data_IF_074554167958
#
_entry.id   IF_074554167958
#
_cell.length_a   1.000
_cell.length_b   1.000
_cell.length_c   1.000
_cell.angle_alpha   90.00
_cell.angle_beta   90.00
_cell.angle_gamma   90.00
#
_symmetry.space_group_name_H-M   'P 1'
#
loop_
_entity.id
_entity.type
_entity.pdbx_description
1 polymer ?
#
# COMPACT_ATOMS: atom_id res chain seq x y z
N UNK A 1 -0.54 17.94 -4.25
CA UNK A 1 -0.67 17.44 -3.79
C UNK A 1 -0.53 15.32 -4.12
N UNK A 2 -0.42 15.14 -3.08
CA UNK A 2 0.17 13.37 -2.92
C UNK A 2 -0.73 12.21 -3.57
N UNK A 3 0.00 11.24 -4.94
CA UNK A 3 -0.84 10.45 -5.34
C UNK A 3 -0.61 9.12 -4.51
N UNK A 4 -0.99 9.00 -4.42
CA UNK A 4 -1.08 7.29 -3.82
C UNK A 4 -1.83 6.04 -4.71
N UNK A 5 -1.05 5.33 -4.99
CA UNK A 5 -1.45 4.00 -6.00
C UNK A 5 -1.30 2.94 -5.55
N UNK A 6 -2.51 2.19 -5.21
CA UNK A 6 -2.05 0.59 -4.58
C UNK A 6 -1.56 -0.36 -6.06
N UNK A 7 -0.96 -1.12 -6.45
CA UNK A 7 -0.24 -1.81 -7.48
C UNK A 7 -0.78 -3.18 -6.86
N UNK A 8 -1.67 -3.96 -7.34
CA UNK A 8 -1.63 -5.19 -6.99
C UNK A 8 -1.03 -6.62 -8.20
N UNK A 9 -0.02 -6.61 -7.17
CA UNK A 9 1.12 -7.28 -8.68
C UNK A 9 0.48 -8.63 -9.21
N UNK A 10 -0.32 -9.40 -8.40
CA UNK A 10 -1.18 -10.39 -9.40
C UNK A 10 -2.16 -10.20 -10.42
N UNK A 11 -2.83 -9.22 -10.15
CA UNK A 11 -3.79 -8.65 -11.06
C UNK A 11 -2.89 -8.11 -12.46
N UNK A 12 -3.70 -7.78 -13.54
CA UNK A 12 -3.62 -7.81 -14.82
C UNK A 12 -3.41 -6.49 -15.13
N UNK A 13 -2.44 -5.46 -16.02
CA UNK A 13 -2.31 -4.25 -15.97
C UNK A 13 -3.58 -3.99 -16.75
N UNK A 14 -4.25 -2.75 -16.16
CA UNK A 14 -5.70 -2.17 -17.28
C UNK A 14 -6.67 -2.79 -16.82
N UNK A 15 -7.07 -4.08 -16.45
CA UNK A 15 -7.69 -4.87 -15.80
C UNK A 15 -8.75 -3.97 -14.69
N UNK A 16 -9.98 -4.25 -15.03
CA UNK A 16 -10.62 -3.59 -13.53
C UNK A 16 -10.29 -3.98 -12.40
N UNK A 17 -9.77 -3.30 -11.68
CA UNK A 17 -9.56 -3.71 -9.72
C UNK A 17 -10.47 -4.84 -8.99
N UNK A 18 -11.42 -4.53 -9.52
CA UNK A 18 -12.46 -5.58 -8.41
C UNK A 18 -12.15 -6.57 -9.01
N UNK A 19 -11.61 -7.24 -10.01
CA UNK A 19 -11.70 -8.36 -10.74
C UNK A 19 -9.88 -9.08 -10.02
N UNK A 20 -9.60 -8.54 -9.00
CA UNK A 20 -8.21 -8.71 -8.82
C UNK A 20 -8.77 -9.60 -7.39
N UNK A 21 -10.03 -9.49 -6.27
CA UNK A 21 -9.96 -9.96 -5.44
C UNK A 21 -11.40 -11.14 -5.84
N UNK A 22 -10.57 -12.17 -5.11
CA UNK A 22 -11.58 -13.63 -5.30
C UNK A 22 -12.45 -13.96 -3.74
N UNK A 23 -11.96 -13.07 -2.91
CA UNK A 23 -12.29 -13.24 -1.29
C UNK A 23 -13.48 -12.21 -1.61
N UNK A 24 -14.49 -12.98 -1.16
CA UNK A 24 -16.15 -12.21 -0.50
C UNK A 24 -15.48 -11.07 0.53
N UNK A 25 -15.67 -9.87 -0.36
CA UNK A 25 -16.35 -8.77 0.65
C UNK A 25 -14.71 -7.70 0.21
N UNK A 26 -13.36 -8.69 -0.27
CA UNK A 26 -12.70 -7.95 0.14
C UNK A 26 -12.60 -6.68 -1.35
N UNK A 27 -12.76 -6.66 -2.47
CA UNK A 27 -12.94 -5.75 -3.20
C UNK A 27 -13.80 -4.72 -2.72
N UNK A 28 -14.88 -5.05 -2.13
CA UNK A 28 -15.58 -3.89 -1.35
C UNK A 28 -14.90 -2.81 -0.26
N UNK A 29 -14.13 -3.52 0.72
CA UNK A 29 -13.13 -3.59 1.73
C UNK A 29 -12.39 -2.46 0.61
N UNK A 30 -11.63 -2.90 -0.04
CA UNK A 30 -10.20 -2.07 -0.82
C UNK A 30 -10.87 -0.96 -1.35
N UNK A 31 -11.73 -0.91 -2.03
CA UNK A 31 -12.72 0.37 -2.47
C UNK A 31 -13.27 1.48 -1.26
N UNK A 32 -13.30 1.12 -0.05
CA UNK A 32 -14.08 1.74 0.87
C UNK A 32 -12.49 2.66 1.61
N UNK A 33 -11.13 1.95 1.95
CA UNK A 33 -10.17 2.50 2.20
C UNK A 33 -9.74 3.48 1.02
N UNK A 34 -9.68 2.66 0.02
CA UNK A 34 -9.07 3.78 -0.94
C UNK A 34 -10.20 5.28 -1.38
N UNK A 35 -11.17 5.30 -1.40
CA UNK A 35 -12.27 6.02 -1.11
C UNK A 35 -12.09 6.97 0.34
N UNK A 36 -11.65 6.42 1.18
CA UNK A 36 -11.08 7.81 2.57
C UNK A 36 -9.68 8.20 2.17
N UNK A 37 -9.22 7.24 1.91
CA UNK A 37 -7.95 7.67 1.40
C UNK A 37 -8.00 9.00 0.68
N UNK A 38 -9.19 9.02 -0.41
CA UNK A 38 -9.07 9.97 -1.78
C UNK A 38 -9.84 11.19 -0.59
N UNK A 39 -9.66 11.17 0.65
CA UNK A 39 -10.20 12.70 1.03
C UNK A 39 -8.56 13.27 1.27
N UNK A 40 -8.10 12.80 1.33
CA UNK A 40 -6.73 13.71 2.11
C UNK A 40 -5.49 13.64 0.91
N UNK A 41 -5.72 12.64 0.02
CA UNK A 41 -4.72 12.38 -1.43
C UNK A 41 -5.39 11.99 -2.17
N UNK A 42 -4.97 11.88 -3.54
CA UNK A 42 -5.64 11.29 -4.82
C UNK A 42 -5.25 9.61 -4.45
N UNK A 43 -6.13 8.97 -4.78
CA UNK A 43 -5.85 7.28 -4.89
C UNK A 43 -6.12 6.86 -5.36
N UNK A 44 -5.77 5.63 -6.32
CA UNK A 44 -6.14 4.75 -7.42
C UNK A 44 -5.36 3.34 -6.76
N UNK A 45 -6.65 2.42 -7.34
CA UNK A 45 -6.24 0.51 -7.18
C UNK A 45 -5.79 0.39 -8.91
N UNK A 46 -4.76 -0.14 -9.15
CA UNK A 46 -4.36 -0.34 -10.11
C UNK A 46 -3.91 -2.44 -10.46
N UNK A 47 -3.90 -2.51 -11.81
CA UNK A 47 -2.74 -3.89 -11.86
C UNK A 47 -2.29 -3.77 -12.35
N UNK A 48 -1.20 -4.96 -11.57
CA UNK A 48 0.36 -5.39 -11.87
C UNK A 48 1.32 -4.37 -11.20
N UNK A 49 2.66 -4.34 -11.77
CA UNK A 49 3.44 -3.35 -10.56
C UNK A 49 3.23 -2.15 -11.65
N UNK A 50 3.96 -1.12 -10.97
CA UNK A 50 3.79 0.48 -11.52
C UNK A 50 5.15 0.61 -12.82
N UNK A 51 4.89 1.62 -13.24
CA UNK A 51 5.79 1.74 -14.48
C UNK A 51 7.05 2.61 -13.68
N UNK A 52 8.20 2.49 -14.43
CA UNK A 52 9.58 2.82 -13.84
C UNK A 52 9.04 4.88 -13.56
N UNK A 53 10.42 4.92 -12.58
CA UNK A 53 10.96 6.06 -12.54
C UNK A 53 9.75 6.85 -11.00
N UNK A 54 9.07 6.29 -10.08
CA UNK A 54 8.80 7.05 -9.13
C UNK A 54 8.66 6.13 -7.92
N UNK A 55 8.45 6.96 -6.82
CA UNK A 55 8.38 6.26 -5.40
C UNK A 55 7.93 4.97 -4.84
N UNK A 56 8.56 3.92 -4.51
CA UNK A 56 7.56 2.77 -4.27
C UNK A 56 7.74 2.40 -2.95
N UNK A 57 6.85 1.79 -2.68
CA UNK A 57 7.09 1.24 -1.22
C UNK A 57 6.86 -0.29 -1.59
N UNK A 58 7.18 -1.09 -1.12
CA UNK A 58 6.79 -2.67 -1.24
C UNK A 58 6.70 -3.26 -0.11
N UNK A 59 5.34 -3.88 -0.31
CA UNK A 59 4.66 -4.67 0.67
C UNK A 59 5.19 -6.32 0.60
N UNK A 60 5.69 -7.16 1.34
CA UNK A 60 6.30 -7.99 1.24
C UNK A 60 6.62 -8.65 2.44
N UNK A 61 6.77 -9.94 2.61
CA UNK A 61 7.68 -10.90 3.78
C UNK A 61 9.26 -10.95 3.90
N UNK A 62 10.03 -10.58 2.92
CA UNK A 62 11.48 -10.74 2.26
C UNK A 62 11.98 -10.28 3.48
N UNK A 63 13.27 -11.11 3.42
CA UNK A 63 14.24 -10.83 4.33
C UNK A 63 14.44 -9.11 3.98
N UNK A 64 14.62 -7.95 4.79
CA UNK A 64 15.06 -6.83 5.19
C UNK A 64 13.64 -5.99 5.06
N UNK A 65 12.35 -6.69 5.15
CA UNK A 65 11.36 -5.99 5.37
C UNK A 65 11.07 -5.19 6.47
N UNK A 66 10.45 -4.15 7.06
CA UNK A 66 10.38 -3.64 7.98
C UNK A 66 8.90 -3.73 8.95
N UNK A 67 8.85 -4.15 10.08
CA UNK A 67 7.29 -4.54 10.43
C UNK A 67 7.49 -3.09 11.14
N UNK A 68 5.90 -2.37 10.70
CA UNK A 68 6.26 -0.94 11.25
C UNK A 68 5.07 -0.74 12.23
N UNK A 69 4.69 -0.22 13.50
CA UNK A 69 3.38 0.62 13.68
C UNK A 69 2.58 1.26 12.98
N UNK A 70 1.68 1.53 13.13
CA UNK A 70 0.78 2.55 12.63
C UNK A 70 1.43 4.05 12.48
N UNK A 71 2.04 4.44 13.58
CA UNK A 71 2.65 5.54 14.64
C UNK A 71 4.15 5.78 13.52
N UNK A 72 4.82 4.49 12.68
CA UNK A 72 5.82 4.81 12.21
C UNK A 72 5.47 4.60 10.59
N UNK A 73 4.27 3.98 9.96
CA UNK A 73 3.70 4.11 8.87
C UNK A 73 3.43 5.52 8.59
N UNK A 74 2.62 6.47 9.77
CA UNK A 74 2.25 7.58 9.73
C UNK A 74 3.24 8.54 9.34
N UNK A 75 4.84 8.29 9.90
CA UNK A 75 6.01 9.03 9.71
C UNK A 75 6.35 8.93 8.30
N UNK A 76 6.28 7.78 8.06
CA UNK A 76 7.24 7.46 6.43
C UNK A 76 6.47 8.59 5.77
N UNK A 77 4.35 8.14 5.68
CA UNK A 77 3.90 9.23 4.74
C UNK A 77 4.27 10.43 4.80
N UNK A 78 4.27 11.16 6.44
CA UNK A 78 4.70 12.27 6.44
C UNK A 78 5.67 12.59 5.60
N UNK A 79 6.89 12.25 5.40
CA UNK A 79 8.20 12.01 5.19
C UNK A 79 7.98 12.26 3.41
N UNK A 80 6.78 11.42 3.02
CA UNK A 80 6.97 11.82 1.50
C UNK A 80 5.82 12.94 1.19
N UNK A 81 4.80 13.42 2.09
CA UNK A 81 4.50 14.68 1.80
C UNK A 81 5.09 15.81 2.16
N UNK A 82 6.46 15.82 3.05
CA UNK A 82 7.00 17.11 3.21
C UNK A 82 7.98 17.09 2.40
N UNK A 83 8.27 15.75 1.75
CA UNK A 83 9.30 15.89 0.39
C UNK A 83 9.07 16.31 -0.82
N UNK A 84 7.90 16.56 -1.11
CA UNK A 84 7.36 17.04 -2.03
C UNK A 84 7.27 15.72 -3.29
N UNK A 85 6.70 14.84 -2.55
CA UNK A 85 6.69 13.24 -3.63
C UNK A 85 5.34 13.76 -4.50
N UNK A 86 4.87 13.52 -5.69
CA UNK A 86 3.97 13.86 -6.15
C UNK A 86 3.15 12.76 -6.90
N UNK A 87 3.75 11.39 -6.37
CA UNK A 87 3.13 9.99 -6.64
C UNK A 87 3.69 8.89 -6.30
N UNK A 88 3.34 8.11 -4.87
CA UNK A 88 3.82 7.24 -4.35
C UNK A 88 2.87 5.86 -4.69
N UNK A 89 3.80 4.43 -5.32
CA UNK A 89 3.42 3.54 -5.36
C UNK A 89 3.36 2.44 -4.25
N UNK A 90 2.02 1.57 -3.83
CA UNK A 90 2.60 1.04 -3.00
C UNK A 90 2.24 -0.56 -3.77
N UNK A 91 3.35 -0.91 -3.78
CA UNK A 91 3.02 -2.45 -4.44
C UNK A 91 3.18 -3.55 -3.41
N UNK A 92 1.75 -4.36 -3.58
CA UNK A 92 0.97 -5.35 -3.19
C UNK A 92 1.65 -6.33 -3.81
N UNK A 93 2.80 -7.32 -3.37
CA UNK A 93 3.16 -8.45 -3.79
C UNK A 93 2.12 -9.77 -3.45
N UNK A 94 2.25 -10.44 -5.25
CA UNK A 94 1.52 -11.40 -5.23
C UNK A 94 1.50 -13.00 -3.83
N UNK A 95 1.21 -14.05 -4.29
CA UNK A 95 1.22 -15.19 -3.44
C UNK A 95 2.84 -15.74 -3.36
N UNK A 96 3.23 -15.55 -4.81
CA UNK A 96 4.94 -15.40 -4.62
C UNK A 96 5.61 -15.23 -4.36
N UNK A 97 5.43 -13.95 -4.18
CA UNK A 97 6.00 -12.70 -3.97
C UNK A 97 6.93 -12.38 -4.79
N UNK A 98 8.35 -11.67 -4.21
CA UNK A 98 9.55 -11.20 -5.25
C UNK A 98 10.47 -11.93 -4.68
N UNK A 99 11.65 -12.37 -6.01
CA UNK A 99 13.54 -12.45 -5.70
C UNK A 99 14.07 -11.57 -4.78
N UNK A 100 14.88 -11.55 -4.10
CA UNK A 100 15.60 -10.73 -3.77
C UNK A 100 16.49 -9.70 -5.12
N UNK A 101 16.56 -10.49 -6.08
CA UNK A 101 17.21 -10.05 -7.25
C UNK A 101 15.80 -8.67 -7.29
N UNK A 102 15.26 -9.23 -8.22
CA UNK A 102 13.90 -8.27 -8.46
C UNK A 102 13.54 -7.32 -7.56
N UNK A 103 13.55 -7.13 -6.13
CA UNK A 103 13.32 -6.31 -5.31
C UNK A 103 14.53 -5.72 -5.11
N UNK A 104 15.83 -6.21 -5.16
CA UNK A 104 17.29 -4.89 -5.73
C UNK A 104 16.91 -4.28 -6.77
N UNK A 105 16.11 -4.52 -7.87
CA UNK A 105 16.17 -3.87 -9.14
C UNK A 105 14.82 -2.89 -9.17
N UNK A 106 14.15 -3.14 -8.14
CA UNK A 106 12.92 -2.08 -7.68
C UNK A 106 13.32 -1.05 -7.21
N UNK A 107 14.52 -0.75 -6.27
CA UNK A 107 15.00 0.25 -5.48
C UNK A 107 13.99 0.76 -4.53
N UNK A 108 13.26 0.00 -4.04
CA UNK A 108 11.93 0.78 -2.86
C UNK A 108 12.74 1.40 -1.77
N UNK A 109 11.59 2.54 -1.99
CA UNK A 109 12.06 3.62 -0.67
C UNK A 109 11.63 2.75 0.54
N UNK A 110 10.98 2.33 0.62
CA UNK A 110 10.70 1.36 2.19
C UNK A 110 10.08 -0.11 1.87
N UNK A 111 10.71 -0.94 2.48
CA UNK A 111 10.22 -2.40 2.41
C UNK A 111 9.33 -2.86 3.41
N UNK A 112 8.06 -3.21 3.27
CA UNK A 112 7.32 -3.05 4.64
C UNK A 112 6.55 -4.01 4.70
N UNK A 113 6.35 -4.75 5.97
CA UNK A 113 6.04 -6.20 6.11
C UNK A 113 4.29 -5.40 7.23
N UNK A 114 3.39 -6.31 7.14
CA UNK A 114 2.46 -6.66 8.13
C UNK A 114 2.70 -6.82 9.63
N UNK A 115 3.82 -7.49 9.50
CA UNK A 115 3.96 -8.05 10.44
C UNK A 115 4.81 -10.21 10.43
N UNK A 116 5.05 -10.90 11.72
CA UNK A 116 5.58 -11.76 11.31
C UNK A 116 4.50 -12.69 10.96
N UNK A 117 3.08 -12.84 10.65
CA UNK A 117 2.06 -13.71 10.22
C UNK A 117 2.14 -13.56 8.73
N UNK A 118 1.89 -14.87 8.14
CA UNK A 118 2.08 -14.57 7.01
C UNK A 118 0.05 -14.28 6.48
N UNK A 119 0.00 -13.57 5.59
CA UNK A 119 -1.72 -13.23 5.16
C UNK A 119 -1.57 -13.14 3.60
N UNK A 120 -2.85 -13.59 3.38
CA UNK A 120 -3.51 -14.09 1.85
C UNK A 120 -3.14 -12.78 1.25
N UNK A 121 -2.72 -12.62 0.21
CA UNK A 121 -2.72 -11.30 -0.61
C UNK A 121 -3.34 -10.05 -1.01
N UNK A 122 -4.95 -11.30 -1.08
CA UNK A 122 -5.86 -10.14 -1.17
C UNK A 122 -6.06 -9.72 0.51
N UNK A 123 -6.01 -10.31 1.17
CA UNK A 123 -6.53 -9.70 2.68
C UNK A 123 -5.35 -8.34 2.93
N UNK A 124 -3.81 -9.21 2.79
CA UNK A 124 -2.54 -8.11 2.49
C UNK A 124 -3.20 -6.61 1.60
N UNK A 125 -3.34 -6.57 1.00
CA UNK A 125 -3.85 -5.30 0.10
C UNK A 125 -4.88 -4.44 0.90
N UNK A 126 -6.07 -5.21 1.37
CA UNK A 126 -7.19 -4.63 2.29
C UNK A 126 -6.57 -3.87 3.49
N UNK A 127 -5.86 -4.83 4.59
CA UNK A 127 -4.89 -4.31 5.63
C UNK A 127 -4.23 -3.22 4.89
N UNK A 128 -3.03 -2.93 4.26
CA UNK A 128 -2.29 -2.49 3.86
C UNK A 128 -3.14 -0.76 3.27
N UNK A 129 -4.30 -0.91 2.93
CA UNK A 129 -4.75 0.08 2.01
C UNK A 129 -5.66 0.58 3.83
N UNK A 130 -6.28 -0.26 4.58
CA UNK A 130 -6.20 0.36 6.03
C UNK A 130 -5.44 1.21 6.72
N UNK A 131 -4.76 0.66 6.89
CA UNK A 131 -3.15 1.33 7.47
C UNK A 131 -2.50 2.43 7.02
N UNK A 132 -3.06 3.12 5.59
CA UNK A 132 -2.45 3.81 5.10
C UNK A 132 -3.70 5.29 5.39
N UNK A 133 -4.97 4.75 5.31
CA UNK A 133 -5.93 5.56 5.27
C UNK A 133 -5.66 5.55 7.14
N UNK A 134 -5.58 5.11 7.93
CA UNK A 134 -4.93 5.22 9.50
C UNK A 134 -4.11 6.20 9.49
N UNK A 135 -2.55 6.15 8.67
CA UNK A 135 -1.74 7.20 8.50
C UNK A 135 -1.78 8.31 8.16
N UNK A 136 -2.95 8.45 7.68
CA UNK A 136 -3.24 9.40 7.11
C UNK A 136 -4.19 10.17 8.10
N UNK A 137 -4.98 9.26 9.19
CA UNK A 137 -6.17 9.96 10.25
C UNK A 137 -4.80 10.38 11.42
N UNK A 138 -3.78 10.14 11.25
CA UNK A 138 -3.02 10.25 12.19
C UNK A 138 -2.30 11.61 12.16
N UNK A 139 -1.70 11.90 10.91
CA UNK A 139 -1.39 13.30 10.55
C UNK A 139 -2.45 14.53 10.59
N UNK A 140 -3.64 13.47 10.35
CA UNK A 140 -4.56 14.82 9.92
C UNK A 140 -5.10 15.28 11.84
N UNK A 141 -4.69 14.32 12.82
CA UNK A 141 -5.49 14.20 14.10
C UNK A 141 -6.23 13.88 14.48
N UNK A 142 -7.77 13.21 12.73
CA UNK A 142 -8.66 12.93 13.27
C UNK A 142 -8.86 11.60 14.26
N UNK A 143 -10.58 11.34 14.68
CA UNK A 143 -10.23 10.17 15.51
C UNK A 143 -10.22 9.26 15.59
N UNK A 144 -10.07 9.00 14.03
CA UNK A 144 -10.19 7.35 14.22
C UNK A 144 -9.11 6.53 14.81
N UNK A 145 -7.69 6.86 14.45
CA UNK A 145 -6.85 6.37 15.57
C UNK A 145 -6.95 5.71 17.17
N UNK A 146 -7.48 6.99 17.18
CA UNK A 146 -7.76 6.84 18.85
C UNK A 146 -9.23 6.09 19.19
N UNK A 147 -10.11 5.32 18.12
CA UNK A 147 -10.98 4.72 18.90
C UNK A 147 -11.00 3.29 18.17
N UNK A 148 -9.60 2.94 17.89
CA UNK A 148 -9.42 1.31 17.37
C UNK A 148 -8.06 1.24 18.20
#
# INVERSE_FOLDING_TARGET
MLKIQFHLAWHKAGAQPHRAFKMPGAADWMGEYAGRIGQHATCTIEGGPPKHGGRLWLLDHGTGSLVLSSEELAEALRRERDAGTDSLAVLIGGPDGYSEAAVSAMKPALRWSLGPMTLPHELAAVVAAEQVYRAWSILKRAPYHLGH
#
